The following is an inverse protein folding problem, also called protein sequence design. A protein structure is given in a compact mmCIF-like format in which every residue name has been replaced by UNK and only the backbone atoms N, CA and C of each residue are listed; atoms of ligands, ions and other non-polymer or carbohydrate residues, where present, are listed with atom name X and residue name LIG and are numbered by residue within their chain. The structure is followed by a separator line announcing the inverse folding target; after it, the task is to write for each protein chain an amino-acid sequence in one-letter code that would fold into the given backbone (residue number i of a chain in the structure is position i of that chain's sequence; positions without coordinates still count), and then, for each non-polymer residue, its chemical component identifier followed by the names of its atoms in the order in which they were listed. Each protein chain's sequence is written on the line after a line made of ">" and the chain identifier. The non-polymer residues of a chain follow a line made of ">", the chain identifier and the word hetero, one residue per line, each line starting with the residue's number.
data_IF_086246558171
#
_entry.id   IF_086246558171
#
_cell.length_a   1.000
_cell.length_b   1.000
_cell.length_c   1.000
_cell.angle_alpha   90.00
_cell.angle_beta   90.00
_cell.angle_gamma   90.00
#
_symmetry.space_group_name_H-M   'P 1'
#
loop_
_entity.id
_entity.type
_entity.pdbx_description
1 polymer ?
#
# COMPACT_ATOMS: atom_id res chain seq x y z
N UNK A 1 79.23 -25.64 -37.45
CA UNK A 1 79.83 -26.94 -37.48
C UNK A 1 80.60 -27.51 -37.16
N UNK A 2 80.79 -28.32 -35.40
CA UNK A 2 80.00 -29.22 -35.46
C UNK A 2 78.57 -29.19 -33.94
N UNK A 3 77.75 -29.65 -33.83
CA UNK A 3 77.15 -30.17 -32.54
C UNK A 3 77.18 -31.19 -32.26
N UNK A 4 77.44 -31.81 -30.75
CA UNK A 4 75.71 -32.25 -30.20
C UNK A 4 75.55 -31.72 -28.63
N UNK A 5 74.49 -31.83 -28.31
CA UNK A 5 73.95 -32.33 -27.53
C UNK A 5 73.50 -31.46 -26.05
N UNK A 6 72.38 -30.97 -25.53
CA UNK A 6 71.09 -31.31 -24.49
C UNK A 6 71.30 -30.66 -23.56
N UNK A 7 70.05 -29.55 -23.21
CA UNK A 7 70.16 -29.03 -21.89
C UNK A 7 69.48 -29.69 -21.30
N UNK A 8 69.57 -29.43 -19.71
CA UNK A 8 69.10 -29.81 -18.40
C UNK A 8 68.09 -29.51 -17.79
N UNK A 9 68.04 -30.75 -16.33
CA UNK A 9 67.45 -30.81 -15.53
C UNK A 9 66.58 -29.90 -14.92
N UNK A 10 65.26 -29.99 -14.74
CA UNK A 10 64.54 -29.14 -13.61
C UNK A 10 63.28 -30.19 -12.60
N UNK A 11 63.96 -30.38 -11.80
CA UNK A 11 63.03 -30.85 -10.39
C UNK A 11 61.28 -30.79 -10.30
N UNK A 12 61.19 -32.06 -10.09
CA UNK A 12 59.76 -32.60 -9.83
C UNK A 12 59.09 -32.42 -8.36
N UNK A 13 58.93 -31.67 -8.55
CA UNK A 13 58.29 -31.07 -6.79
C UNK A 13 56.60 -31.93 -6.66
N UNK A 14 56.52 -32.60 -5.81
CA UNK A 14 55.81 -33.36 -5.76
C UNK A 14 54.18 -32.68 -4.86
N UNK A 15 53.86 -32.98 -5.94
CA UNK A 15 51.86 -32.26 -5.40
C UNK A 15 50.79 -33.71 -4.40
N UNK A 16 51.44 -33.00 -3.24
CA UNK A 16 49.95 -34.08 -2.30
C UNK A 16 48.69 -33.52 -2.18
N UNK A 17 47.81 -34.41 -2.88
CA UNK A 17 46.76 -34.28 -3.27
C UNK A 17 46.03 -34.23 -1.60
N UNK A 18 45.68 -33.39 -0.68
CA UNK A 18 44.86 -33.17 0.56
C UNK A 18 43.16 -34.30 -0.43
N UNK A 19 42.64 -34.64 0.24
CA UNK A 19 41.31 -35.33 0.32
C UNK A 19 40.52 -34.45 1.05
N UNK A 20 39.43 -33.67 0.30
CA UNK A 20 38.39 -32.57 0.81
C UNK A 20 37.63 -33.63 2.26
N UNK A 21 37.26 -33.37 3.61
CA UNK A 21 36.47 -33.72 3.76
C UNK A 21 35.13 -33.92 4.02
N UNK A 22 34.58 -35.15 4.09
CA UNK A 22 32.87 -35.11 3.71
C UNK A 22 32.27 -34.89 4.93
N UNK A 23 31.77 -33.26 4.80
CA UNK A 23 30.54 -32.92 5.73
C UNK A 23 29.59 -33.82 5.47
N UNK A 24 29.12 -34.57 6.32
CA UNK A 24 27.28 -35.18 6.52
C UNK A 24 26.75 -33.70 5.94
N UNK A 25 25.56 -34.01 4.77
CA UNK A 25 24.94 -33.40 4.35
C UNK A 25 23.69 -33.47 5.63
N UNK A 26 23.04 -32.03 5.89
CA UNK A 26 22.11 -32.45 6.61
C UNK A 26 20.77 -33.30 6.20
N UNK A 27 20.20 -33.89 7.16
CA UNK A 27 19.24 -34.46 6.61
C UNK A 27 18.32 -34.10 6.13
N UNK A 28 17.25 -34.38 5.08
CA UNK A 28 16.79 -34.08 4.51
C UNK A 28 14.81 -34.07 5.20
N UNK A 29 14.87 -33.10 5.70
CA UNK A 29 13.38 -33.18 6.62
C UNK A 29 12.28 -33.46 5.21
N UNK A 30 11.06 -34.10 5.31
CA UNK A 30 9.82 -34.31 4.48
C UNK A 30 8.84 -33.19 4.24
N UNK A 31 8.75 -32.84 2.67
CA UNK A 31 8.12 -32.03 2.49
C UNK A 31 6.99 -32.15 3.48
N UNK A 32 6.78 -30.55 4.16
CA UNK A 32 5.35 -29.87 4.90
C UNK A 32 5.68 -29.64 6.38
N UNK A 33 6.85 -30.02 7.00
CA UNK A 33 6.74 -29.65 8.32
C UNK A 33 7.93 -28.47 8.14
N UNK A 34 8.06 -27.31 7.89
CA UNK A 34 8.38 -25.96 8.40
C UNK A 34 8.97 -26.10 10.36
N UNK A 35 10.60 -26.62 10.33
CA UNK A 35 10.63 -26.51 11.99
C UNK A 35 10.61 -25.53 12.72
N UNK A 36 9.45 -25.79 13.58
CA UNK A 36 8.95 -24.81 14.68
C UNK A 36 10.87 -23.74 15.20
N UNK A 37 10.70 -22.78 15.24
CA UNK A 37 11.43 -22.25 16.05
C UNK A 37 11.42 -21.91 17.42
N UNK A 38 9.99 -21.92 18.15
CA UNK A 38 9.61 -21.95 19.39
C UNK A 38 8.48 -23.20 19.64
N UNK A 39 9.13 -23.67 20.80
CA UNK A 39 7.99 -24.90 21.31
C UNK A 39 6.98 -24.64 21.90
N UNK A 40 5.68 -25.26 21.72
CA UNK A 40 4.39 -25.01 22.92
C UNK A 40 5.04 -24.80 24.19
N UNK A 41 4.66 -24.22 25.17
CA UNK A 41 5.19 -24.16 27.18
C UNK A 41 6.58 -24.21 27.18
N UNK A 42 6.91 -23.89 25.88
CA UNK A 42 8.82 -23.21 26.15
C UNK A 42 8.58 -21.51 27.03
N UNK A 43 9.43 -21.71 27.91
CA UNK A 43 9.26 -20.26 28.57
C UNK A 43 10.57 -19.31 27.94
N UNK A 44 10.39 -18.14 27.58
CA UNK A 44 11.50 -17.45 26.96
C UNK A 44 11.41 -16.28 27.94
N UNK A 45 12.77 -15.62 27.89
CA UNK A 45 12.83 -14.63 29.10
C UNK A 45 14.01 -13.59 28.23
N UNK A 46 13.14 -12.32 28.08
CA UNK A 46 14.45 -11.07 27.50
C UNK A 46 15.46 -10.83 28.64
N UNK A 47 16.56 -10.99 28.59
CA UNK A 47 18.21 -10.75 29.05
C UNK A 47 17.98 -9.03 29.91
N UNK A 48 17.38 -8.13 29.00
CA UNK A 48 17.38 -6.78 29.69
C UNK A 48 16.16 -6.67 30.16
N UNK A 49 14.79 -6.67 30.27
CA UNK A 49 13.75 -6.17 30.98
C UNK A 49 13.39 -7.36 31.79
N UNK A 50 13.77 -9.03 31.82
CA UNK A 50 13.57 -9.86 32.29
C UNK A 50 11.94 -10.09 32.77
N UNK A 51 11.35 -9.88 31.62
CA UNK A 51 10.54 -10.62 31.02
C UNK A 51 9.89 -11.77 30.73
N UNK A 52 9.17 -12.62 30.94
CA UNK A 52 9.25 -14.10 30.64
C UNK A 52 8.00 -14.20 29.77
N UNK A 53 7.89 -15.04 28.88
CA UNK A 53 6.89 -15.59 28.17
C UNK A 53 6.94 -17.06 27.76
N UNK A 54 5.66 -17.94 28.14
CA UNK A 54 5.25 -19.21 27.72
C UNK A 54 4.64 -19.23 26.57
N UNK A 55 4.83 -19.93 25.83
CA UNK A 55 4.43 -20.04 23.70
C UNK A 55 3.35 -20.95 24.25
N UNK A 56 2.50 -20.25 23.70
CA UNK A 56 0.99 -21.18 23.35
C UNK A 56 1.07 -22.11 22.09
N UNK A 57 0.69 -21.02 21.11
CA UNK A 57 0.76 -21.94 19.77
C UNK A 57 1.38 -20.94 18.58
N UNK A 58 1.70 -21.67 17.78
CA UNK A 58 2.34 -20.92 16.67
C UNK A 58 0.72 -20.35 15.91
N UNK A 59 0.62 -18.91 15.64
CA UNK A 59 -0.21 -18.12 14.68
C UNK A 59 -0.05 -17.58 13.05
N UNK A 60 1.24 -18.26 12.68
CA UNK A 60 1.19 -17.51 11.22
C UNK A 60 2.92 -18.01 11.34
N UNK A 61 3.52 -17.96 9.99
CA UNK A 61 4.85 -17.86 9.61
C UNK A 61 4.68 -17.20 8.39
N UNK A 62 5.97 -16.89 8.09
CA UNK A 62 6.19 -15.86 6.70
C UNK A 62 7.63 -15.43 6.51
N UNK A 63 8.10 -14.92 5.66
CA UNK A 63 9.47 -15.03 4.89
C UNK A 63 10.27 -14.10 6.39
N UNK A 64 9.93 -13.40 7.40
CA UNK A 64 10.45 -12.75 8.04
C UNK A 64 10.23 -13.07 9.39
N UNK A 65 10.11 -14.80 9.63
CA UNK A 65 10.09 -15.21 10.71
C UNK A 65 9.07 -16.19 11.10
N UNK A 66 8.43 -16.67 12.43
CA UNK A 66 7.39 -17.35 13.22
C UNK A 66 6.79 -16.62 13.80
N UNK A 67 4.90 -15.99 13.93
CA UNK A 67 4.61 -15.56 15.08
C UNK A 67 4.13 -16.47 16.25
N UNK A 68 3.82 -16.11 17.30
CA UNK A 68 3.35 -17.21 18.68
C UNK A 68 2.59 -16.70 18.97
N UNK A 69 1.46 -16.98 19.49
CA UNK A 69 0.80 -16.23 20.58
C UNK A 69 1.24 -16.91 22.29
N UNK A 70 1.31 -15.94 22.90
CA UNK A 70 1.93 -16.36 24.23
C UNK A 70 1.07 -15.49 25.51
N UNK A 71 1.82 -16.26 26.57
CA UNK A 71 1.18 -15.33 27.79
C UNK A 71 2.85 -15.19 28.57
N UNK A 72 2.03 -14.13 28.86
CA UNK A 72 3.16 -12.91 30.21
C UNK A 72 3.34 -13.22 31.13
N UNK A 73 4.33 -14.10 31.64
CA UNK A 73 4.37 -14.70 33.18
C UNK A 73 4.64 -13.85 34.31
N UNK A 74 4.36 -13.42 35.34
CA UNK A 74 4.23 -12.27 36.41
C UNK A 74 3.56 -11.33 36.59
N UNK A 75 3.51 -10.62 37.15
CA UNK A 75 2.76 -9.27 37.22
C UNK A 75 3.27 -7.96 36.89
N UNK A 76 2.38 -7.58 35.99
CA UNK A 76 2.96 -6.16 35.39
C UNK A 76 1.72 -5.37 35.37
N UNK A 77 2.09 -3.86 35.04
CA UNK A 77 0.79 -2.62 35.42
C UNK A 77 0.96 -2.59 33.86
N UNK A 78 1.74 -2.51 32.90
CA UNK A 78 2.20 -1.77 31.61
C UNK A 78 1.89 -2.80 30.30
N UNK A 79 2.29 -3.91 31.00
CA UNK A 79 2.05 -5.08 29.63
C UNK A 79 0.97 -6.10 29.98
N UNK A 80 0.23 -5.99 28.50
CA UNK A 80 -0.75 -7.31 28.43
C UNK A 80 -0.48 -8.81 29.09
N UNK A 81 -1.35 -9.69 29.42
CA UNK A 81 -0.98 -11.00 30.21
C UNK A 81 -0.90 -12.17 28.73
N UNK A 82 -1.19 -11.21 27.57
CA UNK A 82 -1.49 -12.26 26.52
C UNK A 82 -0.58 -11.10 25.13
N UNK A 83 0.30 -11.77 24.70
CA UNK A 83 1.29 -11.23 23.29
C UNK A 83 1.27 -12.00 22.22
N UNK A 84 1.94 -11.60 21.03
CA UNK A 84 2.54 -12.37 20.30
C UNK A 84 4.21 -12.15 20.81
N UNK A 85 5.18 -13.10 20.29
CA UNK A 85 6.21 -13.43 20.44
C UNK A 85 6.65 -13.69 18.35
N UNK A 86 6.94 -12.84 18.30
CA UNK A 86 7.71 -13.12 16.75
C UNK A 86 9.41 -13.07 16.85
N UNK A 87 9.10 -14.32 16.43
CA UNK A 87 10.64 -15.17 16.55
C UNK A 87 11.55 -15.02 15.20
N UNK A 88 12.16 -14.45 14.35
CA UNK A 88 13.42 -14.68 13.52
C UNK A 88 15.04 -15.04 13.78
N UNK A 89 15.40 -15.48 12.54
CA UNK A 89 16.92 -15.71 12.82
C UNK A 89 17.82 -14.97 11.99
N UNK A 90 16.98 -14.06 11.28
CA UNK A 90 17.00 -12.77 10.74
C UNK A 90 17.29 -11.27 11.16
N UNK A 91 18.42 -10.53 11.27
CA UNK A 91 19.00 -9.75 12.06
C UNK A 91 18.42 -8.72 11.75
N UNK A 92 18.22 -8.33 10.17
CA UNK A 92 17.97 -6.55 9.70
C UNK A 92 16.25 -6.56 9.50
N UNK A 93 15.12 -7.52 9.37
CA UNK A 93 14.01 -6.99 9.46
C UNK A 93 13.58 -7.00 11.43
N UNK A 94 13.96 -7.61 11.98
CA UNK A 94 14.01 -7.16 13.49
C UNK A 94 14.79 -6.24 13.65
N UNK A 95 15.38 -5.93 13.66
CA UNK A 95 16.44 -4.45 13.98
C UNK A 95 15.14 -3.07 13.34
N UNK A 96 14.60 -3.43 11.89
CA UNK A 96 13.84 -2.18 11.52
C UNK A 96 12.08 -2.52 12.38
N UNK A 97 12.46 -3.55 13.00
CA UNK A 97 10.53 -3.49 13.28
C UNK A 97 10.87 -2.95 15.05
N UNK A 98 11.91 -3.67 15.59
CA UNK A 98 12.24 -2.90 16.72
C UNK A 98 12.26 -1.23 16.98
N UNK A 99 12.97 -0.49 15.19
CA UNK A 99 12.99 0.80 15.53
C UNK A 99 12.03 1.37 15.29
N UNK A 100 10.94 0.79 14.28
CA UNK A 100 9.46 1.51 14.36
C UNK A 100 9.10 1.18 15.19
N UNK A 101 8.74 0.26 15.89
CA UNK A 101 7.86 -0.34 17.14
C UNK A 101 8.35 0.72 18.33
N UNK A 102 9.47 1.83 18.31
CA UNK A 102 9.59 2.83 19.48
C UNK A 102 9.44 3.91 19.29
N UNK A 103 9.34 4.14 17.38
CA UNK A 103 9.33 5.47 16.84
C UNK A 103 7.67 5.73 16.77
N UNK A 104 7.11 4.54 16.77
CA UNK A 104 5.76 4.84 16.63
C UNK A 104 5.06 4.17 18.03
N UNK A 105 5.61 3.69 19.23
CA UNK A 105 4.92 3.78 20.66
C UNK A 105 3.61 4.92 20.79
N UNK A 106 2.59 4.60 21.38
CA UNK A 106 1.75 4.95 21.82
C UNK A 106 1.35 5.33 20.59
N UNK A 107 1.30 5.13 19.31
CA UNK A 107 0.31 5.41 17.84
C UNK A 107 -0.66 4.68 18.33
N UNK A 108 -2.40 5.06 18.52
CA UNK A 108 -3.30 4.19 18.60
C UNK A 108 -3.69 3.32 17.36
N UNK A 109 -3.23 3.51 16.17
CA UNK A 109 -3.36 2.80 14.74
C UNK A 109 -1.96 2.18 14.54
N UNK A 110 -0.89 1.85 15.28
CA UNK A 110 0.10 0.93 14.63
C UNK A 110 0.14 0.08 15.98
N UNK A 111 0.51 -1.58 15.75
CA UNK A 111 0.55 -3.11 16.86
C UNK A 111 1.71 -2.14 17.72
N UNK A 112 2.01 -2.40 18.76
CA UNK A 112 2.59 -1.77 19.73
C UNK A 112 3.94 -3.02 20.30
N UNK A 113 5.14 -2.38 19.93
CA UNK A 113 5.90 -3.40 20.08
C UNK A 113 6.49 -2.93 21.77
N UNK A 114 6.25 -3.98 22.66
CA UNK A 114 6.01 -4.41 23.79
C UNK A 114 7.91 -4.49 25.04
N UNK A 115 8.41 -5.22 23.57
CA UNK A 115 9.74 -6.19 23.83
C UNK A 115 10.80 -6.20 22.45
N UNK A 116 11.80 -6.14 22.55
CA UNK A 116 12.98 -6.57 21.74
C UNK A 116 14.04 -7.21 22.27
N UNK A 117 14.51 -8.18 22.11
CA UNK A 117 15.44 -8.93 22.58
C UNK A 117 15.86 -9.90 21.87
N UNK A 118 17.66 -10.61 22.10
CA UNK A 118 17.73 -11.84 21.49
C UNK A 118 17.62 -13.02 22.39
N UNK A 119 17.69 -13.87 21.51
CA UNK A 119 17.03 -15.77 22.51
C UNK A 119 18.54 -16.35 22.08
N UNK A 120 19.72 -16.91 22.76
CA UNK A 120 20.37 -17.78 22.54
C UNK A 120 19.65 -19.34 22.98
N UNK A 121 19.94 -19.63 21.84
CA UNK A 121 19.39 -21.47 21.53
C UNK A 121 20.71 -22.21 22.18
N UNK A 122 20.14 -23.69 22.84
CA UNK A 122 21.48 -24.52 23.29
C UNK A 122 22.11 -25.08 22.15
N UNK A 123 22.02 -24.91 21.32
CA UNK A 123 22.53 -25.21 19.80
C UNK A 123 23.68 -24.01 19.27
N UNK A 124 23.64 -22.96 20.23
CA UNK A 124 24.88 -21.30 19.91
C UNK A 124 23.89 -20.68 18.72
N UNK A 125 22.87 -21.13 18.46
CA UNK A 125 22.26 -19.92 17.30
C UNK A 125 21.37 -18.95 18.19
N UNK A 126 21.39 -17.51 17.54
CA UNK A 126 20.27 -16.80 17.80
C UNK A 126 19.07 -16.44 16.96
N UNK A 127 18.37 -16.53 17.83
CA UNK A 127 16.97 -16.27 17.65
C UNK A 127 16.62 -14.35 17.73
N UNK A 128 15.92 -13.78 17.15
CA UNK A 128 15.53 -12.09 17.47
C UNK A 128 14.22 -12.67 17.64
N UNK A 129 13.56 -12.21 18.54
CA UNK A 129 12.46 -12.18 19.73
C UNK A 129 11.67 -10.52 19.41
N UNK A 130 10.54 -10.15 19.15
CA UNK A 130 9.31 -9.37 19.58
C UNK A 130 8.59 -9.68 20.14
N UNK A 131 8.40 -9.11 21.06
CA UNK A 131 6.77 -8.85 21.76
C UNK A 131 5.80 -8.23 20.99
N UNK A 132 4.70 -8.20 21.14
CA UNK A 132 4.17 -7.81 19.91
C UNK A 132 3.08 -7.75 20.82
N UNK A 133 1.99 -6.78 20.53
CA UNK A 133 0.20 -6.61 20.62
C UNK A 133 -0.53 -7.73 19.95
N UNK A 134 -1.26 -8.46 20.49
CA UNK A 134 -2.06 -9.36 19.74
C UNK A 134 -2.90 -9.40 19.36
N UNK A 135 -3.39 -8.79 18.26
CA UNK A 135 -5.04 -8.12 17.73
C UNK A 135 -5.57 -9.87 17.42
N UNK A 136 -6.62 -10.08 18.47
CA UNK A 136 -7.36 -11.23 18.52
C UNK A 136 -8.54 -11.01 17.39
N UNK A 137 -9.15 -10.13 16.43
CA UNK A 137 -9.66 -10.47 15.65
C UNK A 137 -8.71 -11.08 14.25
N UNK A 138 -7.39 -10.94 14.36
CA UNK A 138 -6.53 -11.61 13.61
C UNK A 138 -6.14 -10.41 12.49
N UNK A 139 -5.28 -10.71 11.27
CA UNK A 139 -5.22 -9.80 9.82
C UNK A 139 -6.48 -9.58 9.24
N UNK A 140 -6.57 -8.43 8.49
CA UNK A 140 -8.10 -8.08 7.52
C UNK A 140 -7.96 -8.65 6.86
N UNK A 141 -7.35 -9.73 6.32
CA UNK A 141 -7.71 -10.58 4.83
C UNK A 141 -8.23 -11.93 5.81
N UNK A 142 -7.95 -12.79 6.82
CA UNK A 142 -8.48 -13.58 8.02
C UNK A 142 -10.28 -13.02 8.62
N UNK A 143 -10.37 -12.11 8.94
CA UNK A 143 -11.39 -11.32 9.37
C UNK A 143 -11.81 -10.80 7.81
N UNK A 144 -12.07 -10.53 7.17
CA UNK A 144 -12.98 -10.70 5.63
C UNK A 144 -12.98 -11.80 5.29
N UNK A 145 -12.57 -12.65 5.42
CA UNK A 145 -12.80 -14.02 4.86
C UNK A 145 -14.21 -14.49 6.09
N UNK A 146 -14.07 -14.36 7.34
CA UNK A 146 -14.90 -14.59 8.11
C UNK A 146 -16.53 -13.87 8.29
N UNK A 147 -15.85 -12.62 7.87
CA UNK A 147 -17.42 -11.65 7.35
C UNK A 147 -17.14 -10.94 6.21
N UNK A 148 -17.70 -11.35 5.37
CA UNK A 148 -17.91 -11.25 4.23
C UNK A 148 -18.48 -9.73 3.49
N UNK A 149 -19.23 -9.25 4.91
CA UNK A 149 -20.16 -8.08 4.57
C UNK A 149 -18.91 -6.85 4.86
N UNK A 150 -18.80 -6.52 3.73
CA UNK A 150 -17.91 -5.02 3.62
C UNK A 150 -18.54 -4.24 5.02
N UNK A 151 -17.50 -3.28 5.39
CA UNK A 151 -17.66 -2.53 5.74
C UNK A 151 -18.55 -1.68 5.54
N UNK A 152 -19.53 -0.32 6.34
CA UNK A 152 -20.12 0.72 6.44
C UNK A 152 -18.97 1.94 5.49
N UNK A 153 -19.08 2.49 4.64
CA UNK A 153 -18.37 3.63 3.90
C UNK A 153 -18.03 4.23 5.32
N UNK A 154 -18.73 4.90 6.13
CA UNK A 154 -18.28 5.70 7.23
C UNK A 154 -16.71 5.11 8.57
N UNK A 155 -17.65 4.09 8.53
CA UNK A 155 -16.25 3.15 8.71
C UNK A 155 -14.87 2.70 8.17
N UNK A 156 -15.15 2.68 6.90
CA UNK A 156 -14.00 2.06 6.09
C UNK A 156 -13.27 3.90 6.12
N UNK A 157 -13.81 4.43 5.93
CA UNK A 157 -12.84 6.14 5.74
C UNK A 157 -12.35 6.46 7.09
N UNK A 158 -12.96 6.39 8.05
CA UNK A 158 -12.50 6.61 9.70
C UNK A 158 -11.37 5.65 9.57
N UNK A 159 -11.31 4.25 9.59
CA UNK A 159 -10.54 3.44 10.51
C UNK A 159 -8.99 3.82 8.82
N UNK A 160 -9.53 3.48 7.42
CA UNK A 160 -8.31 3.88 6.57
C UNK A 160 -7.67 5.36 6.93
N UNK A 161 -8.00 6.25 7.30
CA UNK A 161 -7.62 7.45 7.77
C UNK A 161 -6.59 7.29 8.76
N UNK A 162 -7.17 6.81 10.19
CA UNK A 162 -5.84 6.24 10.73
C UNK A 162 -5.32 5.79 10.36
N UNK A 163 -5.02 4.37 9.37
CA UNK A 163 -4.03 4.29 8.75
C UNK A 163 -2.88 5.04 8.00
N UNK A 164 -3.42 5.82 7.84
CA UNK A 164 -3.01 6.97 6.72
C UNK A 164 -2.03 7.82 7.71
N UNK A 165 -2.49 8.14 9.25
CA UNK A 165 -1.49 8.91 10.29
C UNK A 165 -0.12 7.86 10.63
N UNK A 166 -0.11 7.28 10.54
CA UNK A 166 0.82 5.93 10.86
C UNK A 166 2.02 6.65 9.79
N UNK A 167 1.27 6.32 8.36
CA UNK A 167 1.92 6.64 6.91
C UNK A 167 2.42 7.98 6.96
N UNK A 168 1.71 8.79 7.28
CA UNK A 168 2.38 10.07 7.12
C UNK A 168 2.86 10.78 8.45
N UNK A 169 3.33 10.40 9.74
CA UNK A 169 4.83 9.81 10.16
C UNK A 169 5.67 9.50 9.63
N UNK A 170 5.67 8.23 9.12
CA UNK A 170 6.75 7.46 8.04
C UNK A 170 7.23 8.89 6.92
N UNK A 171 6.15 9.30 6.13
CA UNK A 171 6.87 9.68 5.33
C UNK A 171 7.15 11.09 5.30
N UNK A 172 6.93 11.66 6.46
CA UNK A 172 7.40 13.09 6.75
C UNK A 172 9.21 12.79 7.42
N UNK A 173 9.57 11.16 7.55
CA UNK A 173 11.01 11.17 7.75
C UNK A 173 11.27 10.56 6.46
N UNK A 174 10.86 10.85 5.48
CA UNK A 174 11.05 9.71 4.31
C UNK A 174 11.31 8.32 3.80
N UNK A 175 10.32 7.65 5.07
CA UNK A 175 9.70 6.41 4.96
C UNK A 175 8.96 5.87 4.54
N UNK A 176 9.25 4.91 3.82
CA UNK A 176 8.09 4.23 3.29
C UNK A 176 8.06 2.86 3.82
N UNK A 177 6.75 2.43 3.66
CA UNK A 177 6.17 1.21 4.34
C UNK A 177 6.26 0.32 3.10
N UNK A 178 6.00 0.16 2.03
CA UNK A 178 6.24 -0.77 0.68
C UNK A 178 5.46 -1.96 0.58
N UNK A 179 4.74 -2.57 2.30
CA UNK A 179 4.28 -3.66 2.10
C UNK A 179 2.58 -3.38 2.67
N UNK A 180 1.76 -2.74 2.25
CA UNK A 180 1.04 -2.16 2.52
C UNK A 180 0.01 -3.11 2.23
N UNK A 181 -0.54 -4.63 2.93
CA UNK A 181 -1.25 -5.76 2.40
C UNK A 181 -2.14 -6.18 3.83
N UNK A 182 -3.68 -7.01 3.62
CA UNK A 182 -4.51 -6.98 4.32
C UNK A 182 -3.73 -8.09 5.72
N UNK A 183 -2.57 -9.01 5.45
CA UNK A 183 -2.06 -9.45 6.00
C UNK A 183 -1.18 -8.79 7.01
N UNK A 184 -0.69 -7.26 6.70
CA UNK A 184 -0.47 -6.45 7.53
C UNK A 184 -1.10 -5.59 8.28
N UNK A 185 -2.45 -5.47 8.48
CA UNK A 185 -3.09 -4.63 8.91
C UNK A 185 -3.92 -5.34 9.36
N UNK A 186 -4.47 -5.08 10.68
CA UNK A 186 -4.84 -5.86 11.92
C UNK A 186 -5.96 -5.03 12.30
N UNK A 187 -7.17 -6.57 12.63
CA UNK A 187 -8.35 -5.92 13.39
C UNK A 187 -8.32 -6.19 14.24
N UNK A 188 -8.47 -5.26 15.41
CA UNK A 188 -8.48 -4.88 17.03
C UNK A 188 -10.37 -4.59 17.09
N UNK A 189 -10.30 -5.04 18.59
CA UNK A 189 -11.59 -4.75 19.37
C UNK A 189 -12.59 -3.37 18.69
N UNK A 190 -13.50 -3.58 18.77
CA UNK A 190 -14.50 -1.77 18.15
C UNK A 190 -14.41 -1.74 16.57
N UNK A 191 -13.32 -3.00 15.76
CA UNK A 191 -13.33 -2.61 14.77
C UNK A 191 -12.40 -1.65 14.38
N UNK A 192 -11.40 -1.69 15.18
CA UNK A 192 -10.08 -0.42 15.33
C UNK A 192 -9.18 -1.28 14.18
N UNK A 193 -8.76 -0.66 12.74
CA UNK A 193 -7.66 -1.15 12.42
C UNK A 193 -6.77 -0.94 12.97
N UNK A 194 -5.33 -1.33 12.86
CA UNK A 194 -3.63 -1.16 13.32
C UNK A 194 -3.11 -1.58 12.34
N UNK A 195 -2.10 -0.72 11.81
CA UNK A 195 -0.95 -1.17 11.29
C UNK A 195 0.21 -1.65 11.85
N UNK A 196 0.68 -3.10 11.51
CA UNK A 196 1.47 -3.81 11.74
C UNK A 196 3.13 -4.22 10.32
N UNK A 197 4.01 -5.04 10.81
CA UNK A 197 5.23 -5.38 10.33
C UNK A 197 5.63 -4.47 9.40
N UNK A 198 6.41 -3.86 10.11
CA UNK A 198 7.53 -2.62 9.70
C UNK A 198 8.59 -3.34 9.26
N UNK A 199 9.11 -4.39 9.06
CA UNK A 199 10.09 -5.30 8.70
C UNK A 199 10.93 -4.87 7.33
N UNK A 200 9.99 -4.48 6.84
CA UNK A 200 10.39 -3.86 5.40
C UNK A 200 10.53 -2.13 4.81
N UNK A 201 10.38 -1.48 6.18
CA UNK A 201 10.53 -0.13 5.74
C UNK A 201 11.44 0.58 5.27
N UNK A 202 11.56 1.57 4.41
CA UNK A 202 12.94 1.79 3.80
C UNK A 202 13.17 3.58 3.47
N UNK A 203 14.10 3.88 3.58
CA UNK A 203 14.12 5.20 3.34
C UNK A 203 13.99 5.65 1.73
N UNK A 204 13.04 6.69 1.42
CA UNK A 204 13.08 6.92 -0.30
C UNK A 204 14.36 6.73 -1.00
N UNK A 205 15.44 7.70 -0.70
CA UNK A 205 16.72 7.15 -1.11
C UNK A 205 17.31 5.75 -1.67
N UNK A 206 16.77 4.91 -1.03
CA UNK A 206 17.53 3.74 -0.76
C UNK A 206 17.33 3.11 -2.33
N UNK A 207 18.30 3.08 -2.84
CA UNK A 207 18.33 2.83 -4.33
C UNK A 207 18.69 1.05 -4.55
N UNK A 208 18.82 0.56 -3.68
CA UNK A 208 18.31 -1.07 -3.21
C UNK A 208 17.47 -1.56 -4.11
N UNK A 209 17.10 -2.29 -4.96
CA UNK A 209 16.09 -2.09 -6.05
C UNK A 209 14.92 -3.45 -4.47
N UNK A 210 14.14 -3.15 -4.72
CA UNK A 210 12.87 -4.09 -4.11
C UNK A 210 13.24 -5.47 -4.66
N UNK A 211 13.54 -6.43 -3.71
CA UNK A 211 13.69 -7.76 -5.02
C UNK A 211 12.69 -8.14 -5.39
N UNK A 212 12.16 -8.88 -6.59
CA UNK A 212 11.03 -8.86 -7.24
C UNK A 212 10.26 -9.82 -6.37
N UNK A 213 10.79 -10.62 -5.29
CA UNK A 213 9.75 -11.65 -4.52
C UNK A 213 9.65 -10.91 -2.89
N UNK A 214 9.71 -9.63 -2.81
CA UNK A 214 9.44 -9.12 -1.58
C UNK A 214 8.65 -8.16 -1.96
N UNK A 215 7.86 -8.10 -3.28
CA UNK A 215 6.50 -7.22 -3.19
C UNK A 215 5.04 -7.86 -2.92
N UNK A 216 4.03 -7.86 -2.70
CA UNK A 216 3.20 -8.56 -2.42
C UNK A 216 1.73 -7.99 -3.80
N UNK A 217 1.79 -9.22 -4.82
CA UNK A 217 1.71 -8.86 -6.52
C UNK A 217 -0.36 -7.93 -6.11
N UNK A 218 -0.73 -8.59 -4.60
CA UNK A 218 -2.20 -8.11 -4.35
C UNK A 218 -2.55 -6.46 -4.33
N UNK A 219 -1.63 -6.01 -3.66
CA UNK A 219 -1.39 -4.44 -3.29
C UNK A 219 -0.70 -3.72 -3.89
N UNK A 220 0.58 -4.32 -4.64
CA UNK A 220 1.71 -3.83 -5.18
C UNK A 220 1.51 -2.84 -6.66
N UNK A 221 1.72 -1.36 -6.92
CA UNK A 221 1.20 -1.10 -8.32
C UNK A 221 2.04 -2.11 -9.29
N UNK A 222 0.89 -2.23 -10.73
CA UNK A 222 1.12 -2.51 -11.92
C UNK A 222 2.47 -2.01 -12.57
N UNK A 223 2.52 -0.71 -12.35
CA UNK A 223 3.89 -0.32 -12.99
C UNK A 223 5.29 -0.18 -12.45
N UNK A 224 5.14 -0.59 -11.26
CA UNK A 224 6.00 -1.05 -10.48
C UNK A 224 6.60 -2.54 -10.45
N UNK A 225 5.45 -3.01 -10.64
CA UNK A 225 5.73 -4.35 -10.79
C UNK A 225 5.94 -5.20 -12.39
N UNK A 226 5.68 -4.18 -13.63
CA UNK A 226 6.12 -4.15 -14.47
C UNK A 226 7.84 -3.04 -15.05
N UNK A 227 8.19 -2.69 -13.89
CA UNK A 227 9.31 -2.31 -13.99
C UNK A 227 9.33 -0.73 -14.92
N UNK A 228 8.46 -0.25 -14.92
CA UNK A 228 8.04 0.65 -15.64
C UNK A 228 8.04 2.24 -14.99
N UNK A 229 8.00 1.97 -13.62
CA UNK A 229 8.38 2.61 -12.43
C UNK A 229 9.81 2.83 -11.92
N UNK A 230 10.64 3.33 -11.78
CA UNK A 230 12.00 2.99 -11.38
C UNK A 230 12.48 3.32 -10.06
N UNK A 231 11.71 4.07 -9.29
CA UNK A 231 11.57 4.02 -7.97
C UNK A 231 9.90 4.02 -6.90
N UNK A 232 9.73 3.26 -5.98
CA UNK A 232 8.52 3.61 -5.25
C UNK A 232 8.95 4.82 -4.58
N UNK A 233 7.70 5.51 -4.08
CA UNK A 233 7.60 6.72 -3.67
C UNK A 233 6.09 6.90 -2.82
N UNK A 234 6.06 7.60 -1.87
CA UNK A 234 4.70 7.86 -1.18
C UNK A 234 3.37 7.49 -1.49
N UNK A 235 3.29 7.98 -2.91
CA UNK A 235 1.77 8.01 -4.43
C UNK A 235 1.59 6.18 -4.25
N UNK A 236 2.98 5.67 -4.00
CA UNK A 236 2.51 4.22 -4.39
C UNK A 236 2.43 3.42 -2.87
N UNK A 237 2.54 3.64 -1.44
CA UNK A 237 1.85 3.57 -0.03
C UNK A 237 0.45 4.07 -0.75
N UNK A 238 -0.11 5.33 -1.09
CA UNK A 238 -1.24 5.31 -1.50
C UNK A 238 -1.89 4.56 -2.00
N UNK A 239 -1.54 3.90 -3.29
CA UNK A 239 -1.87 2.82 -3.97
C UNK A 239 -2.02 1.64 -3.60
N UNK A 240 -1.63 1.45 -2.56
CA UNK A 240 -1.97 -0.27 -1.50
C UNK A 240 -2.95 0.72 -0.45
N UNK A 241 -2.68 1.76 0.11
CA UNK A 241 -4.23 2.16 0.99
C UNK A 241 -5.77 2.27 0.30
N UNK A 242 -5.34 2.47 -1.29
CA UNK A 242 -6.62 2.47 -2.12
C UNK A 242 -7.11 1.04 -2.16
N UNK A 243 -6.25 0.08 -2.36
CA UNK A 243 -6.89 -1.56 -2.47
C UNK A 243 -7.07 -1.83 -1.66
N UNK A 244 -6.74 -1.43 -0.18
CA UNK A 244 -6.78 -2.09 1.11
C UNK A 244 -8.65 -1.61 1.47
N UNK A 245 -8.70 0.34 0.77
CA UNK A 245 -10.24 0.75 1.04
C UNK A 245 -10.94 0.35 0.22
N UNK A 246 -10.54 -0.74 -1.03
CA UNK A 246 -11.45 -0.81 -1.66
C UNK A 246 -12.00 -2.47 -1.36
N UNK A 247 -10.77 -3.19 -0.67
CA UNK A 247 -11.09 -4.93 -0.56
C UNK A 247 -11.95 -4.64 0.96
N UNK A 248 -12.30 -3.85 2.00
CA UNK A 248 -13.03 -2.99 2.96
C UNK A 248 -14.40 -2.60 2.54
N UNK A 249 -14.49 -2.08 1.53
CA UNK A 249 -15.95 -1.88 1.08
C UNK A 249 -16.23 -3.03 0.59
N UNK A 250 -15.77 -3.54 -0.23
CA UNK A 250 -16.03 -4.79 -1.20
C UNK A 250 -16.49 -5.81 -0.28
N UNK A 251 -15.32 -6.13 0.92
CA UNK A 251 -16.13 -7.10 2.03
C UNK A 251 -14.92 -8.09 1.11
N UNK A 252 -13.96 -8.19 0.79
CA UNK A 252 -13.01 -9.07 0.27
C UNK A 252 -11.51 -8.54 -0.07
N UNK A 253 -10.66 -9.70 0.67
CA UNK A 253 -9.48 -9.43 0.79
C UNK A 253 -8.22 -10.44 -0.06
N UNK A 254 -9.29 -11.11 -0.73
CA UNK A 254 -8.32 -12.29 -1.70
C UNK A 254 -8.24 -12.03 -3.34
N UNK A 255 -8.40 -11.25 -3.34
CA UNK A 255 -8.20 -10.21 -4.96
C UNK A 255 -8.14 -9.15 -4.87
N UNK A 256 -6.99 -8.61 -5.79
CA UNK A 256 -6.68 -7.08 -6.02
C UNK A 256 -8.08 -6.42 -6.54
N UNK A 257 -8.59 -4.57 -6.10
CA UNK A 257 -9.44 -4.19 -6.38
C UNK A 257 -9.02 -3.65 -8.01
N UNK A 258 -9.91 -4.09 -9.21
CA UNK A 258 -9.32 -3.41 -10.69
C UNK A 258 -10.18 -1.97 -10.70
N UNK A 259 -9.60 -1.16 -11.84
CA UNK A 259 -10.77 -0.02 -11.95
C UNK A 259 -11.83 0.01 -12.66
N UNK A 260 -12.09 -1.25 -13.18
CA UNK A 260 -13.19 -2.20 -13.74
C UNK A 260 -13.99 -2.39 -12.73
N UNK A 261 -13.70 -2.50 -11.79
CA UNK A 261 -14.88 -3.30 -10.36
C UNK A 261 -15.29 -2.20 -9.88
N UNK A 262 -14.88 -0.74 -9.26
CA UNK A 262 -14.87 0.48 -9.02
C UNK A 262 -16.69 0.41 -8.87
N UNK A 263 -16.78 0.26 -9.61
CA UNK A 263 -18.72 1.41 -10.30
C UNK A 263 -19.29 0.45 -9.87
N UNK A 264 -19.39 -1.17 -9.29
CA UNK A 264 -20.06 -2.09 -8.53
C UNK A 264 -19.35 -1.76 -7.15
N UNK A 265 -18.52 -1.26 -6.67
CA UNK A 265 -18.12 -1.17 -5.18
C UNK A 265 -19.63 -0.36 -4.20
N UNK A 266 -20.19 -1.16 -3.64
CA UNK A 266 -21.27 -0.74 -2.61
C UNK A 266 -20.95 0.47 -1.77
N UNK A 267 -20.84 1.69 -2.38
CA UNK A 267 -20.25 3.12 -1.76
C UNK A 267 -20.97 4.28 -2.97
N UNK A 268 -20.21 5.40 -2.16
CA UNK A 268 -20.61 6.78 -3.12
C UNK A 268 -19.92 6.52 -3.92
N UNK A 269 -20.10 7.79 -4.54
CA UNK A 269 -19.19 8.10 -6.04
C UNK A 269 -18.73 8.49 -5.61
N UNK A 270 -18.31 9.54 -4.41
CA UNK A 270 -17.36 10.33 -3.46
C UNK A 270 -16.11 8.87 -3.27
N UNK A 271 -16.16 8.46 -2.95
CA UNK A 271 -15.05 7.08 -2.20
C UNK A 271 -15.20 6.33 -3.57
N UNK A 272 -15.80 5.39 -4.55
CA UNK A 272 -15.37 5.58 -5.95
C UNK A 272 -14.23 6.42 -6.33
N UNK A 273 -14.33 7.37 -6.84
CA UNK A 273 -13.48 8.56 -7.02
C UNK A 273 -12.00 8.45 -6.47
N UNK A 274 -12.07 8.32 -5.03
CA UNK A 274 -11.07 8.06 -4.18
C UNK A 274 -10.55 6.83 -4.62
N UNK A 275 -10.82 5.82 -4.85
CA UNK A 275 -10.24 4.36 -5.01
C UNK A 275 -9.81 4.62 -6.11
N UNK A 276 -10.42 4.83 -7.22
CA UNK A 276 -10.35 4.95 -8.64
C UNK A 276 -8.91 5.78 -8.65
N UNK A 277 -8.79 7.08 -7.99
CA UNK A 277 -7.53 7.97 -7.76
C UNK A 277 -6.19 7.25 -7.31
N UNK A 278 -6.45 6.64 -6.32
CA UNK A 278 -5.29 5.80 -5.52
C UNK A 278 -5.11 5.01 -6.27
N UNK A 279 -5.77 3.90 -7.20
CA UNK A 279 -5.29 3.09 -8.08
C UNK A 279 -5.11 3.17 -9.19
N UNK A 280 -5.57 3.97 -9.78
CA UNK A 280 -5.25 4.47 -10.99
C UNK A 280 -4.38 4.67 -11.61
N UNK A 281 -3.88 5.76 -12.76
CA UNK A 281 -2.81 6.66 -13.13
C UNK A 281 -1.87 6.76 -12.56
N UNK A 282 -0.75 6.59 -12.08
CA UNK A 282 0.39 6.74 -11.31
C UNK A 282 0.74 8.48 -11.16
N UNK A 283 0.38 9.22 -11.80
CA UNK A 283 0.62 10.81 -11.97
C UNK A 283 -0.51 11.44 -11.24
N UNK A 284 -2.11 10.40 -11.19
CA UNK A 284 -3.15 11.27 -10.71
C UNK A 284 -3.12 10.88 -9.16
N UNK A 285 -2.28 9.82 -9.05
CA UNK A 285 -2.72 9.63 -7.64
C UNK A 285 -2.29 10.62 -6.48
N UNK A 286 -3.00 10.40 -4.66
CA UNK A 286 -2.67 11.27 -4.20
C UNK A 286 -0.88 11.18 -4.15
N UNK A 287 -0.44 12.29 -3.96
CA UNK A 287 0.81 12.42 -3.79
C UNK A 287 1.38 12.19 -2.20
N UNK A 288 0.65 12.03 -0.84
CA UNK A 288 0.78 11.77 0.27
C UNK A 288 -0.57 11.31 0.94
N UNK A 289 -0.11 10.65 2.57
CA UNK A 289 -0.94 10.31 3.11
C UNK A 289 -2.11 11.34 3.69
N UNK A 290 -1.22 12.79 3.40
CA UNK A 290 -2.38 13.68 4.69
C UNK A 290 -3.44 14.19 3.46
N UNK A 291 -2.79 14.57 1.99
CA UNK A 291 -3.80 14.87 0.67
C UNK A 291 -5.13 13.64 0.45
N UNK A 292 -4.35 12.16 0.84
CA UNK A 292 -5.56 11.35 0.93
C UNK A 292 -6.35 11.17 1.91
N UNK A 293 -6.27 11.58 3.35
CA UNK A 293 -6.99 11.68 4.35
C UNK A 293 -8.06 12.91 4.12
N UNK A 294 -7.39 13.83 3.69
CA UNK A 294 -7.84 15.29 3.28
C UNK A 294 -9.44 14.84 2.24
N UNK A 295 -9.31 13.96 1.34
CA UNK A 295 -10.20 13.49 0.47
C UNK A 295 -11.11 12.34 1.03
N UNK A 296 -10.51 11.77 2.32
CA UNK A 296 -11.57 10.93 3.20
C UNK A 296 -12.31 11.88 4.01
N UNK A 297 -12.03 12.77 4.35
CA UNK A 297 -12.84 13.46 5.39
C UNK A 297 -13.74 14.43 4.95
N UNK A 298 -13.12 15.62 3.74
CA UNK A 298 -13.73 16.18 3.12
C UNK A 298 -14.16 16.22 1.36
N UNK A 299 -15.54 15.62 1.26
CA UNK A 299 -15.87 15.95 -0.31
C UNK A 299 -15.60 17.03 -1.05
N UNK A 300 -15.30 17.00 -2.08
CA UNK A 300 -15.48 17.89 -2.98
C UNK A 300 -16.54 18.67 -3.33
N UNK A 301 -16.01 20.56 -3.36
CA UNK A 301 -17.51 21.35 -3.21
C UNK A 301 -18.20 20.91 -4.84
N UNK A 302 -19.53 20.48 -4.41
CA UNK A 302 -20.36 20.34 -5.87
C UNK A 302 -20.06 21.28 -6.67
N UNK A 303 -20.32 20.60 -7.92
CA UNK A 303 -19.90 21.43 -9.19
C UNK A 303 -21.13 21.67 -9.93
N UNK A 304 -21.35 23.35 -9.36
CA UNK A 304 -21.96 24.25 -9.79
C UNK A 304 -22.01 24.75 -10.99
N UNK A 305 -23.17 24.88 -11.80
CA UNK A 305 -23.31 25.24 -12.77
C UNK A 305 -22.62 27.20 -12.71
N UNK A 306 -22.05 27.56 -13.30
CA UNK A 306 -21.61 28.93 -13.49
C UNK A 306 -22.42 29.93 -14.17
N UNK A 307 -22.67 31.24 -14.34
CA UNK A 307 -23.02 31.75 -15.37
C UNK A 307 -21.95 32.20 -16.20
N UNK A 308 -21.95 32.03 -17.60
CA UNK A 308 -20.94 32.55 -18.36
C UNK A 308 -21.89 33.36 -19.83
N UNK A 309 -21.34 34.57 -19.98
CA UNK A 309 -21.62 35.52 -20.86
C UNK A 309 -21.64 35.51 -22.64
N UNK A 310 -20.35 34.83 -22.84
CA UNK A 310 -19.46 34.80 -24.02
C UNK A 310 -18.85 33.25 -24.37
N UNK A 311 -18.56 32.59 -25.37
CA UNK A 311 -17.75 31.58 -25.40
C UNK A 311 -16.12 31.98 -26.15
N UNK A 312 -15.96 33.65 -26.85
CA UNK A 312 -15.33 33.99 -26.76
C UNK A 312 -13.86 33.73 -26.38
N UNK A 313 -12.57 33.43 -26.50
CA UNK A 313 -11.65 33.21 -25.87
C UNK A 313 -11.66 32.04 -25.15
N UNK A 314 -12.68 31.35 -24.53
CA UNK A 314 -12.90 30.30 -23.62
C UNK A 314 -12.10 29.48 -23.82
N UNK A 315 -11.35 28.45 -23.15
CA UNK A 315 -11.23 26.96 -23.35
C UNK A 315 -11.94 26.23 -22.70
N UNK A 316 -12.21 25.10 -23.40
CA UNK A 316 -13.55 24.55 -23.45
C UNK A 316 -13.40 23.10 -23.56
N UNK A 317 -13.56 22.00 -22.83
CA UNK A 317 -13.66 20.53 -22.47
C UNK A 317 -15.45 20.12 -22.55
N UNK A 318 -16.04 19.07 -23.31
CA UNK A 318 -17.17 18.29 -23.18
C UNK A 318 -16.38 17.21 -22.35
N UNK A 319 -17.60 17.27 -21.54
CA UNK A 319 -18.20 15.77 -20.77
C UNK A 319 -19.29 14.98 -20.72
N UNK A 320 -19.82 13.91 -20.43
CA UNK A 320 -21.21 12.82 -20.58
C UNK A 320 -21.90 12.91 -21.87
N UNK A 321 -22.87 12.44 -22.29
CA UNK A 321 -23.78 12.21 -23.58
C UNK A 321 -24.00 13.44 -23.65
N UNK A 322 -24.17 14.04 -24.54
CA UNK A 322 -24.64 15.23 -25.68
C UNK A 322 -25.97 14.78 -26.23
N UNK A 323 -26.90 15.33 -26.49
CA UNK A 323 -28.00 15.58 -27.53
C UNK A 323 -27.65 15.68 -28.81
N UNK A 324 -26.82 16.29 -29.14
CA UNK A 324 -26.08 16.47 -30.16
C UNK A 324 -24.95 15.68 -30.62
N UNK A 325 -24.55 15.31 -31.89
CA UNK A 325 -23.37 14.62 -31.75
C UNK A 325 -21.74 15.60 -31.66
N UNK A 326 -21.20 14.94 -31.02
CA UNK A 326 -19.88 15.84 -30.48
C UNK A 326 -19.10 16.78 -31.51
N UNK A 327 -19.29 16.24 -32.19
CA UNK A 327 -18.55 16.97 -33.88
C UNK A 327 -19.00 17.97 -33.75
N UNK A 328 -20.73 18.20 -33.72
CA UNK A 328 -21.27 19.64 -34.40
C UNK A 328 -21.19 20.32 -32.80
N UNK A 329 -21.39 20.34 -31.62
CA UNK A 329 -20.94 21.17 -30.62
C UNK A 329 -19.76 21.06 -30.73
N UNK A 330 -18.46 20.68 -31.14
CA UNK A 330 -17.22 21.42 -31.76
C UNK A 330 -17.04 22.29 -32.36
N UNK A 331 -17.72 22.61 -33.40
CA UNK A 331 -17.47 23.36 -34.70
C UNK A 331 -18.75 24.52 -33.97
N UNK A 332 -19.53 24.27 -33.39
CA UNK A 332 -20.85 25.68 -32.66
C UNK A 332 -19.33 26.26 -31.72
N UNK A 333 -18.65 25.45 -31.18
CA UNK A 333 -18.05 26.15 -29.96
C UNK A 333 -17.04 26.89 -30.76
N UNK A 334 -16.20 26.21 -31.99
CA UNK A 334 -14.91 27.29 -32.02
C UNK A 334 -15.10 28.41 -33.12
N UNK A 335 -16.79 28.23 -33.88
CA UNK A 335 -17.69 29.24 -34.07
C UNK A 335 -18.26 30.53 -33.71
N UNK A 336 -18.07 29.83 -32.13
CA UNK A 336 -18.58 31.14 -31.55
C UNK A 336 -16.92 31.62 -30.41
N UNK A 337 -15.93 31.43 -31.11
CA UNK A 337 -14.50 31.70 -30.83
C UNK A 337 -13.86 30.69 -29.49
N UNK A 338 -14.69 29.48 -29.26
CA UNK A 338 -13.95 28.72 -27.89
C UNK A 338 -12.62 28.05 -28.50
N UNK A 339 -11.86 27.91 -27.66
CA UNK A 339 -11.03 26.49 -27.64
C UNK A 339 -10.97 25.32 -27.62
N UNK A 340 -11.51 24.35 -28.17
CA UNK A 340 -11.54 23.39 -27.93
C UNK A 340 -10.96 22.06 -27.60
N UNK A 341 -10.64 21.97 -26.34
CA UNK A 341 -9.85 20.24 -25.90
C UNK A 341 -10.52 19.04 -25.80
N UNK A 342 -9.65 18.43 -25.94
CA UNK A 342 -9.81 16.53 -25.99
C UNK A 342 -10.56 16.37 -24.68
N UNK A 343 -9.60 16.73 -23.68
CA UNK A 343 -9.59 16.33 -22.20
C UNK A 343 -9.75 18.16 -21.34
N UNK A 344 -9.79 18.07 -20.31
CA UNK A 344 -9.83 18.98 -19.48
C UNK A 344 -8.29 18.93 -18.48
N UNK A 345 -7.27 20.31 -18.81
CA UNK A 345 -6.46 20.32 -18.55
C UNK A 345 -6.04 21.67 -17.37
N UNK A 346 -5.41 22.27 -17.32
CA UNK A 346 -4.31 23.47 -16.12
C UNK A 346 -5.07 24.79 -17.23
N UNK A 347 -5.42 24.67 -18.66
CA UNK A 347 -5.81 25.66 -19.67
C UNK A 347 -7.40 25.28 -20.00
N UNK A 348 -7.92 24.41 -19.41
CA UNK A 348 -9.79 24.41 -19.23
C UNK A 348 -10.01 25.33 -18.07
N UNK A 349 -10.55 26.58 -18.60
CA UNK A 349 -11.37 27.55 -17.72
C UNK A 349 -13.33 27.11 -18.28
N UNK A 350 -13.51 26.36 -19.08
CA UNK A 350 -15.34 25.57 -19.31
C UNK A 350 -15.41 24.65 -19.42
N UNK A 351 -15.87 23.67 -18.40
CA UNK A 351 -16.70 22.23 -19.04
C UNK A 351 -17.79 22.59 -19.35
N UNK A 352 -18.28 21.78 -20.31
CA UNK A 352 -19.80 21.57 -20.88
C UNK A 352 -20.17 20.08 -20.12
N UNK A 353 -20.86 20.01 -19.83
CA UNK A 353 -21.43 19.03 -18.60
C UNK A 353 -22.94 18.46 -19.86
N UNK A 354 -23.38 17.17 -20.37
CA UNK A 354 -24.10 16.77 -21.03
C UNK A 354 -24.56 15.43 -19.51
N UNK A 355 -25.51 14.81 -20.60
CA UNK A 355 -26.12 13.94 -19.52
C UNK A 355 -25.25 12.62 -19.03
N UNK A 356 -25.18 12.66 -17.61
CA UNK A 356 -24.60 11.64 -16.93
C UNK A 356 -24.43 10.67 -18.17
N UNK A 357 -23.21 9.75 -17.87
CA UNK A 357 -23.53 8.07 -18.51
C UNK A 357 -22.78 7.30 -17.14
N UNK A 358 -24.09 6.38 -17.00
CA UNK A 358 -24.63 5.32 -16.18
C UNK A 358 -23.07 4.37 -15.95
N UNK A 359 -22.62 4.12 -17.20
CA UNK A 359 -21.41 2.91 -17.07
C UNK A 359 -20.34 3.57 -16.56
N UNK A 360 -19.88 5.18 -16.42
CA UNK A 360 -18.61 5.43 -15.42
C UNK A 360 -17.74 5.22 -14.68
N UNK A 361 -17.09 5.69 -14.58
CA UNK A 361 -15.76 4.50 -13.87
C UNK A 361 -16.48 4.69 -12.21
N UNK A 362 -16.95 6.07 -11.74
CA UNK A 362 -17.58 6.56 -10.28
C UNK A 362 -18.85 6.79 -10.51
N UNK A 363 -19.85 5.73 -10.99
CA UNK A 363 -21.16 5.92 -10.90
C UNK A 363 -22.13 7.10 -11.68
N UNK A 364 -22.79 7.48 -10.85
CA UNK A 364 -23.97 8.55 -11.55
C UNK A 364 -23.31 10.08 -11.94
N UNK A 365 -22.54 10.34 -11.35
CA UNK A 365 -21.54 11.45 -11.38
C UNK A 365 -19.97 11.49 -11.45
N UNK A 366 -19.39 10.47 -11.62
CA UNK A 366 -17.64 10.17 -11.75
C UNK A 366 -17.35 9.56 -13.27
N UNK A 367 -17.55 10.37 -14.30
CA UNK A 367 -16.55 10.44 -14.94
C UNK A 367 -15.44 10.77 -15.12
N UNK A 368 -14.30 10.31 -15.68
CA UNK A 368 -12.85 10.37 -15.98
C UNK A 368 -12.35 11.95 -16.11
N UNK A 369 -13.27 12.51 -17.34
CA UNK A 369 -13.10 13.99 -17.00
C UNK A 369 -13.65 14.81 -15.62
N UNK A 370 -14.67 14.37 -15.39
CA UNK A 370 -15.67 14.74 -13.99
C UNK A 370 -14.57 15.10 -13.01
N UNK A 371 -13.84 13.77 -12.73
CA UNK A 371 -12.65 13.64 -11.65
C UNK A 371 -11.73 14.52 -12.24
N UNK A 372 -10.73 14.61 -13.27
CA UNK A 372 -9.78 15.42 -13.45
C UNK A 372 -10.27 17.05 -13.48
N UNK A 373 -11.90 17.42 -13.23
CA UNK A 373 -12.53 18.62 -13.00
C UNK A 373 -11.81 19.00 -11.92
N UNK A 374 -12.75 18.55 -10.68
CA UNK A 374 -12.81 18.51 -9.55
C UNK A 374 -11.22 18.58 -8.91
N UNK A 375 -10.13 17.44 -9.42
CA UNK A 375 -9.01 17.60 -9.16
C UNK A 375 -7.83 18.74 -9.51
N UNK A 376 -8.18 19.60 -10.64
CA UNK A 376 -7.84 20.61 -11.12
C UNK A 376 -8.21 21.78 -10.08
N UNK A 377 -10.18 21.55 -9.69
CA UNK A 377 -10.00 22.57 -8.73
C UNK A 377 -9.70 22.96 -7.47
N UNK A 378 -9.23 21.55 -6.99
CA UNK A 378 -8.12 21.41 -5.55
C UNK A 378 -7.15 22.23 -6.14
N UNK A 379 -6.45 21.99 -6.91
CA UNK A 379 -5.00 22.77 -6.98
C UNK A 379 -5.48 24.46 -7.51
N UNK A 380 -6.78 25.32 -7.24
CA UNK A 380 -6.85 26.88 -7.11
C UNK A 380 -7.29 26.86 -8.66
N UNK A 381 -7.29 25.82 -9.80
CA UNK A 381 -7.97 26.15 -11.34
C UNK A 381 -9.07 26.63 -11.13
N UNK A 382 -9.65 27.94 -11.84
CA UNK A 382 -11.10 28.20 -11.88
C UNK A 382 -11.45 27.60 -13.19
N UNK A 383 -12.17 26.44 -13.29
CA UNK A 383 -13.01 25.59 -14.17
C UNK A 383 -14.17 26.00 -14.10
N UNK A 384 -15.56 26.48 -14.20
CA UNK A 384 -16.88 26.73 -14.91
C UNK A 384 -17.41 25.56 -15.40
N UNK A 385 -18.41 25.26 -14.59
CA UNK A 385 -19.25 24.29 -15.48
C UNK A 385 -20.34 24.64 -15.81
N UNK A 386 -20.90 24.04 -17.56
CA UNK A 386 -22.23 24.75 -18.11
C UNK A 386 -22.60 23.36 -18.68
N UNK A 387 -23.90 23.46 -18.41
CA UNK A 387 -24.78 22.84 -18.66
C UNK A 387 -25.23 22.62 -20.68
N UNK A 388 -25.89 21.74 -20.86
CA UNK A 388 -25.72 21.57 -22.38
C UNK A 388 -26.74 22.87 -23.10
N UNK A 389 -28.01 23.19 -22.52
CA UNK A 389 -28.43 24.33 -22.84
C UNK A 389 -27.77 25.73 -22.93
N UNK A 390 -27.44 25.59 -21.82
CA UNK A 390 -26.73 27.04 -21.34
C UNK A 390 -25.58 27.00 -22.71
N UNK A 391 -25.09 25.86 -23.14
CA UNK A 391 -23.63 25.63 -24.17
C UNK A 391 -24.54 26.29 -25.42
N UNK A 392 -25.64 25.56 -25.88
CA UNK A 392 -25.88 25.89 -27.35
C UNK A 392 -27.08 27.13 -27.14
N UNK A 393 -26.89 27.99 -25.95
CA UNK A 393 -27.25 29.70 -25.95
C UNK A 393 -26.25 30.39 -26.64
N UNK A 394 -25.20 29.79 -25.75
CA UNK A 394 -24.17 31.06 -26.16
C UNK A 394 -23.18 30.71 -27.49
N UNK A 395 -23.63 29.68 -27.69
CA UNK A 395 -22.96 29.28 -29.31
C UNK A 395 -23.70 29.78 -30.33
N UNK A 396 -25.24 30.00 -30.17
CA UNK A 396 -25.55 30.74 -31.12
C UNK A 396 -26.08 32.05 -31.15
N UNK A 397 -25.17 32.52 -30.33
CA UNK A 397 -24.97 34.13 -30.06
C UNK A 397 -24.02 34.31 -30.74
N UNK A 398 -24.03 35.73 -32.10
CA UNK A 398 -23.17 36.03 -33.23
C UNK A 398 -22.68 37.30 -31.77
#
# INVERSE_FOLDING_TARGET
>A
MPDPTGPRTHTSAARTRTRPVRVPAPARLAPGQTRRLLAPEQVVASPETYQRYRIERLVGEGGFGQVYLARRLGHSRFLPSIVCIKASERIDGWLREAYFGQLLDGHPRAIRVFDAFPLMRPEGRVLYCLALEYASQGDLRAYLNGNPRGWPEATARREIAGILEVLGKLHRGQMLHRDLTPMNVFVCDGRSLKLGDFGIVRHQSDRRGISAGTMNPLTAPSEILAGAAPMWQARDDVYQVGQLLGMLVKGDAQARIRTAEIRRLPCSDHLKEIVYRCIGERRKRYQSAAELIEALRNPPATLRAGVLRTLKGVHLAFTGILTRRRKEAVRAARRAGAVVHGSPSVRTTVVVRGRPNPLQAAGRDGGRKLMEVKRLREKGHRIRLLNETQFWRLAGRR
#
